data_IF_787842359388
#
_entry.id   IF_787842359388
#
_cell.length_a   1.000
_cell.length_b   1.000
_cell.length_c   1.000
_cell.angle_alpha   90.00
_cell.angle_beta   90.00
_cell.angle_gamma   90.00
#
_symmetry.space_group_name_H-M   'P 1'
#
loop_
_entity.id
_entity.type
_entity.pdbx_description
1 polymer ?
#
# COMPACT_ATOMS: atom_id res chain seq x y z
N UNK A 1 -63.82 97.22 -7.25
CA UNK A 1 -63.78 95.56 -7.34
C UNK A 1 -63.88 94.76 -6.40
N UNK A 2 -64.76 94.34 -5.81
CA UNK A 2 -65.15 93.24 -6.10
C UNK A 2 -64.50 91.72 -4.95
N UNK A 3 -64.70 91.27 -4.70
CA UNK A 3 -66.67 90.74 -4.58
C UNK A 3 -66.26 89.66 -3.17
N UNK A 4 -67.27 89.21 -2.31
CA UNK A 4 -67.56 88.20 -1.43
C UNK A 4 -67.12 86.49 -2.09
N UNK A 5 -66.80 85.60 -1.55
CA UNK A 5 -67.36 83.98 -1.53
C UNK A 5 -66.21 83.77 -1.45
N UNK A 6 -66.34 81.98 -1.06
CA UNK A 6 -67.68 81.19 -0.56
C UNK A 6 -67.04 79.90 0.40
N UNK A 7 -68.03 79.23 1.54
CA UNK A 7 -68.62 78.26 1.73
C UNK A 7 -68.51 77.12 1.70
N UNK A 8 -68.93 76.36 2.57
CA UNK A 8 -69.09 74.65 2.36
C UNK A 8 -68.42 73.66 3.65
N UNK A 9 -68.35 73.35 4.20
CA UNK A 9 -69.60 72.26 5.18
C UNK A 9 -69.23 71.14 4.43
N UNK A 10 -68.73 69.98 5.42
CA UNK A 10 -70.23 69.14 6.03
C UNK A 10 -68.85 67.55 5.99
N UNK A 11 -68.45 67.21 7.09
CA UNK A 11 -69.42 66.43 8.11
C UNK A 11 -69.11 64.74 7.55
N UNK A 12 -68.94 63.78 8.26
CA UNK A 12 -69.05 63.00 9.25
C UNK A 12 -68.84 61.58 9.53
N UNK A 13 -68.67 60.64 10.47
CA UNK A 13 -69.12 58.77 10.58
C UNK A 13 -67.84 57.94 9.80
N UNK A 14 -67.34 57.37 10.72
CA UNK A 14 -67.93 56.22 11.35
C UNK A 14 -68.54 55.05 10.14
N UNK A 15 -68.33 53.74 10.15
CA UNK A 15 -67.67 52.62 11.45
C UNK A 15 -68.13 51.51 11.03
N UNK A 16 -67.41 50.30 10.94
CA UNK A 16 -67.28 48.62 11.26
C UNK A 16 -68.10 48.64 9.68
N UNK A 17 -67.38 47.21 8.79
CA UNK A 17 -66.78 45.86 9.55
C UNK A 17 -66.25 44.93 8.23
N UNK A 18 -65.20 43.65 9.00
CA UNK A 18 -64.84 42.43 8.06
C UNK A 18 -65.83 41.44 7.05
N UNK A 19 -64.70 41.45 6.10
CA UNK A 19 -64.99 40.44 5.41
C UNK A 19 -63.62 39.34 4.97
N UNK A 20 -62.93 39.05 5.70
CA UNK A 20 -62.38 37.66 5.38
C UNK A 20 -62.84 36.69 4.13
N UNK A 21 -61.12 36.38 4.15
CA UNK A 21 -60.39 35.41 3.44
C UNK A 21 -60.24 36.16 1.60
N UNK A 22 -58.72 35.92 1.02
CA UNK A 22 -58.42 35.68 -0.35
C UNK A 22 -57.30 36.03 -0.19
N UNK A 23 -56.10 35.61 0.00
CA UNK A 23 -54.82 35.65 -0.63
C UNK A 23 -53.87 36.64 -0.81
N UNK A 24 -52.93 37.02 -0.35
CA UNK A 24 -51.40 36.86 -0.57
C UNK A 24 -50.30 37.16 0.48
N UNK A 25 -49.45 36.27 0.76
CA UNK A 25 -48.58 35.88 1.87
C UNK A 25 -47.44 36.93 1.29
N UNK A 26 -46.80 37.84 2.22
CA UNK A 26 -45.73 38.57 2.42
C UNK A 26 -44.87 38.16 3.47
N UNK A 27 -43.92 37.22 3.55
CA UNK A 27 -43.02 36.16 4.43
C UNK A 27 -42.13 37.89 5.19
N UNK A 28 -42.44 38.47 5.99
CA UNK A 28 -41.17 38.74 6.83
C UNK A 28 -40.34 37.43 8.09
N UNK A 29 -40.17 36.56 7.33
CA UNK A 29 -39.00 35.83 8.33
C UNK A 29 -38.09 36.57 8.93
N UNK A 30 -38.39 37.25 10.06
CA UNK A 30 -36.37 37.28 10.58
C UNK A 30 -35.53 35.96 10.62
N UNK A 31 -35.06 35.51 9.82
CA UNK A 31 -34.30 34.57 9.56
C UNK A 31 -32.81 35.31 9.65
N UNK A 32 -32.55 35.48 11.02
CA UNK A 32 -30.95 35.93 11.39
C UNK A 32 -30.27 34.25 10.53
N UNK A 33 -29.77 34.43 9.44
CA UNK A 33 -28.99 33.48 9.26
C UNK A 33 -27.58 33.72 10.10
N UNK A 34 -27.46 32.93 11.22
CA UNK A 34 -26.21 32.35 11.35
C UNK A 34 -25.67 31.64 10.19
N UNK A 35 -24.58 32.01 9.01
CA UNK A 35 -23.93 31.25 8.26
C UNK A 35 -22.44 30.54 8.90
N UNK A 36 -24.02 29.50 8.93
CA UNK A 36 -22.63 28.31 9.63
C UNK A 36 -22.33 27.89 7.85
N UNK A 37 -20.68 28.61 7.75
CA UNK A 37 -19.86 28.80 6.89
C UNK A 37 -19.34 27.10 7.39
N UNK A 38 -19.74 25.96 7.00
CA UNK A 38 -19.30 24.52 6.80
C UNK A 38 -17.95 24.60 6.10
N UNK A 39 -16.72 24.74 6.57
CA UNK A 39 -15.61 24.39 6.35
C UNK A 39 -15.28 23.13 6.37
N UNK A 40 -15.37 22.73 4.85
CA UNK A 40 -15.28 21.12 4.71
C UNK A 40 -13.65 21.12 5.47
N UNK A 41 -13.77 19.75 5.93
CA UNK A 41 -11.98 19.44 6.55
C UNK A 41 -11.86 19.40 5.55
N UNK A 42 -10.21 19.54 5.30
CA UNK A 42 -9.61 19.05 4.77
C UNK A 42 -8.52 17.74 4.80
N UNK A 43 -9.28 16.90 3.65
CA UNK A 43 -8.63 15.40 3.98
C UNK A 43 -7.39 15.40 3.35
N UNK A 44 -6.29 15.30 4.26
CA UNK A 44 -4.80 15.33 3.58
C UNK A 44 -4.11 14.22 4.42
N UNK A 45 -2.92 13.51 4.22
CA UNK A 45 -2.53 11.88 4.64
C UNK A 45 -0.94 12.33 4.03
N UNK A 46 0.19 11.80 4.59
CA UNK A 46 1.39 11.33 4.41
C UNK A 46 1.79 10.45 4.77
N UNK A 47 1.97 9.32 3.20
CA UNK A 47 2.74 8.53 3.99
C UNK A 47 4.38 8.54 4.31
N UNK A 48 4.72 8.36 5.67
CA UNK A 48 6.21 8.94 5.71
C UNK A 48 6.61 7.64 5.99
N UNK A 49 8.07 7.83 5.11
CA UNK A 49 8.90 6.55 5.54
C UNK A 49 10.08 7.29 5.53
N UNK A 50 10.85 6.62 6.86
CA UNK A 50 12.30 7.04 6.97
C UNK A 50 13.11 5.96 6.31
N UNK A 51 13.93 5.90 5.36
CA UNK A 51 14.60 5.14 4.42
C UNK A 51 15.67 5.70 4.62
N UNK A 52 16.72 4.88 4.13
CA UNK A 52 18.63 5.03 3.70
C UNK A 52 18.88 3.91 3.11
N UNK A 53 18.52 3.70 1.36
CA UNK A 53 18.85 2.89 0.87
C UNK A 53 20.27 2.29 0.86
N UNK A 54 20.60 0.99 1.54
CA UNK A 54 21.90 0.75 1.22
C UNK A 54 22.54 0.52 -1.04
N UNK A 55 23.90 0.99 -0.80
CA UNK A 55 23.99 0.89 -2.20
C UNK A 55 24.06 -0.92 -2.67
N UNK A 56 24.48 -1.58 -1.60
CA UNK A 56 24.91 -2.87 -2.22
C UNK A 56 23.95 -3.89 -1.14
N UNK A 57 22.50 -4.17 -0.71
CA UNK A 57 22.23 -4.76 -0.34
C UNK A 57 22.25 -6.37 -0.15
N UNK A 58 22.47 -6.98 0.82
CA UNK A 58 23.59 -8.67 0.97
C UNK A 58 22.67 -9.66 1.61
N UNK A 59 22.76 -10.68 1.33
CA UNK A 59 21.74 -11.87 2.36
C UNK A 59 22.03 -11.92 3.69
N UNK A 60 20.74 -11.46 4.73
CA UNK A 60 21.04 -11.24 5.85
C UNK A 60 21.15 -9.89 6.27
N UNK A 61 21.78 -8.53 5.35
CA UNK A 61 21.43 -7.55 5.82
C UNK A 61 20.48 -6.75 6.17
N UNK A 62 20.10 -6.53 7.11
CA UNK A 62 18.83 -5.74 7.46
C UNK A 62 19.07 -3.74 7.00
N UNK A 63 17.65 -3.33 6.78
CA UNK A 63 17.77 -2.08 6.47
C UNK A 63 16.47 -1.48 7.04
N UNK A 64 16.44 -0.40 7.80
CA UNK A 64 15.81 0.32 8.91
C UNK A 64 14.76 0.67 7.65
N UNK A 65 13.63 0.83 7.73
CA UNK A 65 12.44 1.65 6.66
C UNK A 65 10.61 1.94 7.50
N UNK A 66 11.57 2.55 8.33
CA UNK A 66 9.80 3.01 9.16
C UNK A 66 8.57 3.43 8.72
N UNK A 67 7.60 2.99 8.17
CA UNK A 67 6.08 3.45 7.33
C UNK A 67 5.54 3.71 8.41
N UNK A 68 4.52 4.88 8.18
CA UNK A 68 3.36 4.92 8.82
C UNK A 68 2.69 6.02 8.24
N UNK A 69 1.54 6.48 8.56
CA UNK A 69 0.78 7.11 7.81
C UNK A 69 0.33 8.28 8.96
N UNK A 70 0.58 9.64 8.80
CA UNK A 70 0.16 10.69 9.31
C UNK A 70 -1.14 11.35 8.66
N UNK A 71 -1.55 11.49 9.64
CA UNK A 71 -2.87 12.52 9.21
C UNK A 71 -2.96 14.00 9.60
N UNK A 72 -2.35 14.50 8.37
CA UNK A 72 -2.19 16.07 8.15
C UNK A 72 -3.29 16.87 8.02
N UNK A 73 -4.50 16.69 7.90
CA UNK A 73 -5.64 16.75 7.46
C UNK A 73 -6.58 17.89 9.20
N UNK A 74 -7.73 17.82 9.15
CA UNK A 74 -8.36 18.27 10.00
C UNK A 74 -9.69 17.35 10.32
N UNK A 75 -9.61 16.38 9.68
CA UNK A 75 -10.46 15.79 10.30
C UNK A 75 -10.42 13.73 9.76
N UNK A 76 -11.05 12.59 10.58
CA UNK A 76 -10.03 11.33 10.97
C UNK A 76 -10.49 11.12 9.80
N UNK A 77 -9.24 9.81 9.64
CA UNK A 77 -9.26 9.03 8.81
C UNK A 77 -9.17 7.74 8.95
N UNK A 78 -9.43 7.10 7.68
CA UNK A 78 -9.19 5.42 8.02
C UNK A 78 -7.76 5.64 6.51
N UNK A 79 -7.65 4.47 7.33
CA UNK A 79 -6.08 3.89 6.15
C UNK A 79 -6.03 2.71 5.56
N UNK A 80 -5.44 2.35 4.23
CA UNK A 80 -5.34 1.23 3.43
C UNK A 80 -4.13 1.46 3.33
N UNK A 81 -3.09 0.14 3.22
CA UNK A 81 -2.04 0.14 2.26
C UNK A 81 -1.53 -1.20 1.09
N UNK A 82 -0.52 -0.86 0.20
CA UNK A 82 -0.69 -2.41 -0.50
C UNK A 82 0.65 -1.87 -1.08
N UNK A 83 1.36 -3.06 -0.43
CA UNK A 83 2.98 -3.04 -1.15
C UNK A 83 3.33 -4.11 -2.24
N UNK A 84 3.52 -3.32 -3.36
CA UNK A 84 3.94 -4.35 -4.80
C UNK A 84 5.60 -4.11 -4.86
N UNK A 85 6.01 -5.80 -4.76
CA UNK A 85 7.23 -6.01 -4.61
C UNK A 85 7.74 -6.43 -6.22
N UNK A 86 8.84 -6.59 -6.64
CA UNK A 86 9.95 -6.69 -7.69
C UNK A 86 10.76 -7.26 -7.45
N UNK A 87 11.66 -7.87 -8.07
CA UNK A 87 12.94 -8.37 -8.54
C UNK A 87 13.63 -8.27 -10.12
N UNK A 88 14.32 -7.51 -9.91
CA UNK A 88 14.95 -7.45 -11.63
C UNK A 88 16.58 -7.61 -11.80
N UNK A 89 17.34 -8.54 -12.63
CA UNK A 89 18.86 -8.45 -12.63
C UNK A 89 19.09 -7.36 -13.55
N UNK A 90 19.70 -6.75 -13.03
CA UNK A 90 20.23 -5.27 -13.89
C UNK A 90 21.50 -5.70 -14.86
N UNK A 91 22.46 -6.44 -14.22
CA UNK A 91 23.60 -6.96 -15.46
C UNK A 91 23.48 -8.42 -16.06
N UNK A 92 24.27 -8.66 -17.24
CA UNK A 92 24.62 -10.45 -17.17
C UNK A 92 25.46 -10.62 -16.37
N UNK A 93 25.20 -12.11 -15.90
CA UNK A 93 25.63 -12.87 -14.99
C UNK A 93 26.74 -13.47 -16.11
N UNK A 94 28.39 -13.03 -15.70
CA UNK A 94 29.21 -14.04 -16.52
C UNK A 94 30.01 -14.93 -16.04
N UNK A 95 30.08 -16.27 -16.20
CA UNK A 95 31.08 -17.33 -15.98
C UNK A 95 31.92 -17.20 -17.25
N UNK A 96 33.37 -17.36 -16.15
CA UNK A 96 34.46 -17.50 -16.91
C UNK A 96 34.84 -19.25 -17.09
N UNK A 97 34.33 -19.71 -18.12
CA UNK A 97 34.99 -21.37 -18.15
C UNK A 97 35.97 -21.89 -19.13
N UNK A 98 36.10 -22.43 -18.96
CA UNK A 98 37.63 -23.16 -19.92
C UNK A 98 36.96 -23.80 -21.02
N UNK A 99 37.49 -23.57 -22.29
CA UNK A 99 37.27 -24.33 -23.36
C UNK A 99 38.32 -25.29 -23.65
N UNK A 100 37.98 -26.21 -24.28
CA UNK A 100 39.63 -27.52 -24.72
C UNK A 100 39.46 -27.00 -26.14
N UNK A 101 38.64 -26.92 -26.89
CA UNK A 101 38.64 -26.63 -28.12
C UNK A 101 39.80 -25.60 -28.23
N UNK A 102 39.53 -24.53 -28.20
CA UNK A 102 40.10 -23.18 -28.61
C UNK A 102 41.46 -23.36 -27.18
N UNK A 103 42.14 -23.99 -26.53
CA UNK A 103 42.80 -24.10 -25.43
C UNK A 103 42.70 -22.33 -24.62
N UNK A 104 40.82 -21.88 -24.20
CA UNK A 104 41.38 -20.34 -23.78
C UNK A 104 40.13 -20.08 -22.73
N UNK A 105 40.05 -19.46 -21.98
CA UNK A 105 39.07 -19.17 -21.23
C UNK A 105 38.03 -18.17 -22.09
N UNK A 106 36.34 -18.63 -22.09
CA UNK A 106 35.08 -17.85 -22.48
C UNK A 106 34.51 -17.55 -21.47
N UNK A 107 34.09 -16.49 -21.75
CA UNK A 107 32.65 -15.78 -21.31
C UNK A 107 31.77 -16.15 -21.62
N UNK A 108 30.71 -17.09 -20.82
CA UNK A 108 29.58 -17.72 -20.81
C UNK A 108 28.13 -16.80 -19.83
N UNK A 109 27.66 -16.40 -20.55
CA UNK A 109 26.33 -15.39 -19.76
C UNK A 109 25.47 -16.70 -19.43
N UNK A 110 25.34 -16.94 -17.95
CA UNK A 110 25.04 -17.77 -17.31
C UNK A 110 23.38 -17.23 -17.34
N UNK A 111 23.34 -15.67 -17.16
CA UNK A 111 22.20 -15.37 -16.57
C UNK A 111 21.92 -14.20 -17.20
N UNK A 112 20.60 -13.72 -17.74
CA UNK A 112 20.93 -12.59 -18.34
C UNK A 112 20.11 -11.16 -18.19
N UNK A 113 20.11 -10.30 -18.33
CA UNK A 113 19.93 -8.56 -17.80
C UNK A 113 18.54 -8.78 -17.76
N UNK A 114 17.55 -8.19 -17.12
CA UNK A 114 16.14 -7.52 -17.51
C UNK A 114 15.63 -8.80 -16.90
N UNK A 115 15.83 -10.25 -16.62
CA UNK A 115 14.99 -11.27 -15.89
C UNK A 115 14.24 -11.00 -14.55
N UNK A 116 13.39 -10.82 -14.52
CA UNK A 116 12.37 -10.92 -13.28
C UNK A 116 12.49 -12.37 -12.58
N UNK A 117 13.23 -12.02 -11.83
CA UNK A 117 13.22 -12.59 -10.18
C UNK A 117 12.36 -12.85 -9.49
N UNK A 118 11.81 -14.50 -8.95
CA UNK A 118 11.14 -14.34 -8.09
C UNK A 118 11.01 -13.60 -6.89
N UNK A 119 10.24 -12.76 -6.32
CA UNK A 119 10.28 -12.14 -4.81
C UNK A 119 9.94 -13.49 -3.69
N UNK A 120 9.42 -14.45 -3.95
CA UNK A 120 9.36 -15.69 -3.08
C UNK A 120 9.85 -16.91 -3.80
N UNK A 121 10.55 -17.77 -3.20
CA UNK A 121 11.64 -19.22 -3.80
C UNK A 121 11.01 -20.00 -2.99
N UNK A 122 11.24 -20.84 -3.47
CA UNK A 122 10.83 -22.38 -2.52
C UNK A 122 12.31 -22.87 -1.90
N UNK A 123 11.91 -23.53 -0.85
CA UNK A 123 12.94 -23.98 0.38
C UNK A 123 13.06 -25.57 -0.19
N UNK A 124 13.71 -26.23 -1.06
CA UNK A 124 13.98 -27.80 -1.26
C UNK A 124 14.71 -28.59 -0.26
N UNK A 125 14.51 -29.65 0.27
CA UNK A 125 15.52 -30.89 0.67
C UNK A 125 16.21 -31.15 -0.50
N UNK A 126 17.30 -32.08 0.19
CA UNK A 126 18.20 -32.59 -1.10
C UNK A 126 17.76 -33.57 -1.92
N UNK A 127 16.35 -33.82 -1.38
CA UNK A 127 15.38 -34.58 -2.53
C UNK A 127 14.42 -34.12 -3.60
N UNK A 128 14.70 -32.59 -3.58
CA UNK A 128 13.79 -32.10 -4.51
C UNK A 128 12.73 -31.63 -4.02
N UNK A 129 12.12 -32.31 -2.68
CA UNK A 129 10.92 -31.71 -2.79
C UNK A 129 10.80 -30.30 -1.74
N UNK A 130 9.53 -29.67 -2.28
CA UNK A 130 9.28 -28.45 -1.82
C UNK A 130 8.90 -28.27 -0.10
N UNK A 131 9.59 -27.89 0.96
CA UNK A 131 9.50 -27.89 2.13
C UNK A 131 8.56 -26.58 2.71
N UNK A 132 9.09 -25.10 2.24
CA UNK A 132 8.48 -24.22 2.70
C UNK A 132 8.49 -23.06 1.30
N UNK A 133 7.88 -22.43 1.53
CA UNK A 133 8.33 -20.94 1.01
C UNK A 133 8.91 -19.89 1.85
N UNK A 134 9.71 -19.54 1.11
CA UNK A 134 10.20 -17.91 1.72
C UNK A 134 10.54 -16.64 0.59
N UNK A 135 10.76 -15.90 1.57
CA UNK A 135 10.86 -14.34 0.69
C UNK A 135 11.97 -14.06 0.66
N UNK A 136 12.31 -12.90 -0.17
CA UNK A 136 13.50 -13.08 -0.87
C UNK A 136 13.96 -11.66 0.19
N UNK A 137 12.61 -10.53 0.40
CA UNK A 137 12.87 -9.45 1.30
C UNK A 137 11.81 -9.79 2.50
N UNK A 138 12.77 -10.18 3.73
CA UNK A 138 11.66 -10.65 5.57
C UNK A 138 11.55 -9.39 6.06
N UNK A 139 9.91 -8.88 6.11
CA UNK A 139 9.25 -7.70 6.30
C UNK A 139 9.49 -7.85 8.12
N UNK A 140 9.69 -7.12 8.87
CA UNK A 140 9.92 -6.78 9.87
C UNK A 140 8.61 -5.77 10.22
N UNK A 141 7.21 -6.40 10.50
CA UNK A 141 6.39 -5.24 10.54
C UNK A 141 5.88 -4.49 12.12
N UNK A 142 5.09 -3.68 12.31
CA UNK A 142 5.37 -3.46 13.24
C UNK A 142 4.43 -3.77 14.33
N UNK A 143 4.83 -3.79 15.66
CA UNK A 143 4.00 -4.23 16.91
C UNK A 143 2.41 -4.33 16.75
N UNK A 144 1.94 -3.36 16.07
CA UNK A 144 0.10 -3.68 15.80
C UNK A 144 -0.18 -3.86 14.62
N UNK A 145 1.13 -4.89 14.19
CA UNK A 145 0.05 -5.34 12.46
C UNK A 145 0.14 -7.28 12.88
N UNK A 146 -0.86 -7.36 12.24
CA UNK A 146 -1.21 -8.72 12.18
C UNK A 146 -1.64 -9.37 11.57
N UNK A 147 -1.86 -10.45 11.00
CA UNK A 147 -2.17 -11.52 9.62
C UNK A 147 -3.64 -11.83 10.09
N UNK A 148 -4.12 -11.37 8.90
CA UNK A 148 -5.71 -12.12 8.36
C UNK A 148 -5.93 -13.43 8.36
N UNK A 149 -6.69 -13.58 9.81
CA UNK A 149 -7.37 -15.11 9.50
C UNK A 149 -8.65 -15.15 9.27
N UNK A 150 -8.82 -16.14 8.78
CA UNK A 150 -10.34 -16.18 7.88
C UNK A 150 -11.14 -16.85 8.76
N UNK A 151 -12.44 -15.89 9.05
CA UNK A 151 -13.57 -16.04 10.30
C UNK A 151 -12.96 -15.70 11.43
N UNK A 152 -11.67 -14.77 11.84
CA UNK A 152 -11.54 -14.29 12.78
C UNK A 152 -12.70 -12.89 13.28
N UNK A 153 -13.03 -13.14 14.53
CA UNK A 153 -13.50 -11.77 15.06
C UNK A 153 -12.77 -10.49 14.55
N UNK A 154 -13.54 -9.33 13.71
CA UNK A 154 -12.81 -8.23 13.14
C UNK A 154 -12.71 -7.44 14.55
N UNK A 155 -13.31 -7.60 15.98
CA UNK A 155 -13.11 -6.14 17.25
C UNK A 155 -12.20 -7.25 17.62
N UNK A 156 -11.02 -8.25 17.13
CA UNK A 156 -10.05 -8.38 18.10
C UNK A 156 -8.78 -7.89 17.24
N UNK A 157 -9.14 -7.31 15.87
CA UNK A 157 -8.31 -6.36 15.50
C UNK A 157 -7.89 -5.10 15.75
N UNK A 158 -9.10 -4.66 16.03
CA UNK A 158 -8.98 -2.69 16.28
C UNK A 158 -8.00 -2.69 17.03
N UNK A 159 -7.63 -1.72 16.52
CA UNK A 159 -6.32 -0.66 16.46
C UNK A 159 -5.08 -0.98 15.91
N UNK A 160 -4.83 -2.50 14.76
CA UNK A 160 -4.25 -2.77 14.22
C UNK A 160 -4.33 -2.34 13.22
N UNK A 161 -3.05 -2.43 12.41
CA UNK A 161 -3.18 -3.11 10.88
C UNK A 161 -2.98 -4.20 10.24
N UNK A 162 -3.87 -5.10 9.65
CA UNK A 162 -4.51 -5.99 9.97
C UNK A 162 -3.96 -6.45 7.73
N UNK A 163 -3.11 -7.64 7.57
CA UNK A 163 -2.54 -7.84 6.12
C UNK A 163 -3.15 -9.38 5.58
N UNK A 164 -2.94 -9.25 4.12
CA UNK A 164 -3.06 -10.72 3.73
C UNK A 164 -1.92 -10.31 2.73
N UNK A 165 -1.53 -11.59 2.27
CA UNK A 165 -0.57 -11.93 1.11
C UNK A 165 -0.97 -12.64 0.12
N UNK A 166 -0.77 -12.38 -1.18
CA UNK A 166 -1.14 -13.05 -2.28
C UNK A 166 0.11 -13.16 -3.16
N UNK A 167 0.60 -14.28 -3.23
CA UNK A 167 1.66 -14.98 -2.96
C UNK A 167 2.07 -15.56 -4.73
N UNK A 168 0.76 -14.96 -5.20
CA UNK A 168 1.26 -15.41 -6.33
C UNK A 168 1.50 -14.18 -7.41
N UNK A 169 0.76 -12.98 -7.17
CA UNK A 169 1.04 -11.68 -7.34
C UNK A 169 2.65 -10.74 -7.28
N UNK A 170 2.76 -11.61 -5.36
CA UNK A 170 3.89 -11.19 -4.48
C UNK A 170 3.44 -9.51 -3.73
N UNK A 171 2.20 -9.53 -3.79
CA UNK A 171 1.24 -8.13 -3.68
C UNK A 171 0.94 -8.50 -1.61
N UNK A 172 1.64 -7.32 -0.94
CA UNK A 172 0.73 -7.51 0.05
C UNK A 172 -0.06 -6.51 0.54
N UNK A 173 -1.90 -6.43 1.02
CA UNK A 173 -2.58 -6.00 1.56
C UNK A 173 -3.21 -5.53 2.69
N UNK A 174 -3.15 -4.14 3.01
CA UNK A 174 -3.04 -4.36 4.80
C UNK A 174 -4.12 -2.80 4.68
N UNK A 175 -5.23 -3.38 5.94
CA UNK A 175 -6.21 -2.62 6.55
C UNK A 175 -6.23 -1.98 7.50
N UNK A 176 -6.20 -1.21 7.82
CA UNK A 176 -6.05 -0.12 9.31
C UNK A 176 -7.36 -0.10 9.95
N UNK A 177 -7.61 -1.20 11.40
CA UNK A 177 -8.66 -1.21 11.76
C UNK A 177 -8.67 -0.45 12.95
N UNK A 178 -9.01 1.16 12.42
CA UNK A 178 -9.30 2.06 13.65
C UNK A 178 -9.25 3.26 13.02
N UNK A 179 -9.36 4.42 13.16
CA UNK A 179 -9.19 5.17 13.39
C UNK A 179 -8.02 6.39 13.50
N UNK A 180 -7.46 7.19 12.51
CA UNK A 180 -6.72 8.02 12.39
C UNK A 180 -7.13 9.23 12.48
N UNK A 181 -6.82 10.19 13.86
CA UNK A 181 -7.30 11.12 14.21
C UNK A 181 -6.67 12.39 13.73
N UNK A 182 -7.47 13.77 13.46
CA UNK A 182 -6.68 15.06 12.81
C UNK A 182 -5.50 14.91 13.18
N UNK A 183 -4.37 15.15 12.78
CA UNK A 183 -2.56 15.39 13.69
C UNK A 183 -2.15 14.53 14.38
N UNK A 184 -2.90 13.27 13.96
CA UNK A 184 -2.21 12.06 14.89
C UNK A 184 -1.65 11.07 13.48
N UNK A 185 -0.95 10.00 13.87
CA UNK A 185 -0.63 9.21 13.50
C UNK A 185 -1.01 7.62 13.54
N UNK A 186 -0.62 6.70 12.67
CA UNK A 186 -0.93 5.42 12.52
C UNK A 186 -0.29 4.42 13.16
N UNK A 187 -0.03 3.79 14.20
CA UNK A 187 0.84 2.53 14.68
C UNK A 187 1.63 2.48 13.07
N UNK A 188 3.09 1.82 13.96
CA UNK A 188 3.88 1.80 12.35
C UNK A 188 3.28 0.04 11.99
N UNK A 189 3.41 0.73 10.66
CA UNK A 189 2.98 -0.81 9.67
C UNK A 189 4.17 -1.44 9.03
N UNK A 190 5.39 -0.86 9.12
CA UNK A 190 6.55 -1.74 8.82
C UNK A 190 7.95 -0.82 9.37
N UNK A 191 8.99 -1.93 9.74
CA UNK A 191 9.92 -1.09 10.70
C UNK A 191 11.73 -1.46 10.11
N UNK A 192 11.72 -2.67 9.52
CA UNK A 192 12.53 -2.78 8.46
C UNK A 192 12.40 -3.83 7.74
N UNK A 193 13.22 -4.05 6.79
CA UNK A 193 13.34 -4.97 5.87
C UNK A 193 14.84 -5.95 5.60
N UNK A 194 14.58 -6.84 5.75
CA UNK A 194 16.14 -7.93 5.59
C UNK A 194 16.20 -8.93 4.80
N UNK A 195 16.93 -8.41 3.71
CA UNK A 195 17.79 -9.37 2.88
C UNK A 195 17.21 -11.01 3.34
N UNK A 196 16.93 -11.76 2.68
CA UNK A 196 16.65 -12.79 3.32
C UNK A 196 18.54 -14.08 3.02
N UNK A 197 18.89 -14.12 3.99
CA UNK A 197 20.07 -14.92 4.48
C UNK A 197 20.24 -16.31 3.51
N UNK A 198 19.46 -17.06 3.00
CA UNK A 198 19.12 -17.70 1.83
C UNK A 198 19.16 -18.00 0.19
N UNK A 199 19.11 -16.10 0.47
CA UNK A 199 19.82 -15.85 -1.47
C UNK A 199 20.89 -16.01 -1.92
N UNK A 200 21.12 -16.74 -2.52
CA UNK A 200 22.42 -17.46 -3.09
C UNK A 200 22.69 -16.26 -4.37
N UNK A 201 24.46 -16.49 -5.16
CA UNK A 201 24.58 -16.53 -6.25
C UNK A 201 24.17 -17.12 -7.67
N UNK A 202 23.97 -16.90 -8.64
CA UNK A 202 24.18 -17.80 -9.61
C UNK A 202 24.84 -18.62 -9.10
N UNK A 203 25.74 -18.36 -9.46
CA UNK A 203 27.08 -19.45 -9.37
C UNK A 203 27.56 -19.45 -8.42
N UNK A 204 27.00 -20.60 -7.11
CA UNK A 204 27.67 -21.12 -6.08
C UNK A 204 29.39 -21.63 -5.82
N UNK A 205 29.47 -21.97 -6.78
CA UNK A 205 31.15 -22.67 -7.06
C UNK A 205 31.45 -23.36 -8.06
N UNK A 206 32.69 -22.93 -8.42
CA UNK A 206 33.55 -23.49 -9.41
C UNK A 206 34.72 -24.50 -8.91
N UNK A 207 34.68 -25.62 -9.90
CA UNK A 207 35.72 -26.91 -9.71
C UNK A 207 36.79 -26.62 -11.00
N UNK A 208 37.91 -26.26 -11.25
CA UNK A 208 38.67 -26.78 -11.99
C UNK A 208 39.96 -27.81 -11.88
N UNK A 209 40.23 -28.30 -12.52
CA UNK A 209 40.77 -29.88 -12.31
C UNK A 209 41.96 -29.97 -13.45
N UNK A 210 42.98 -30.25 -13.60
CA UNK A 210 44.08 -30.51 -14.58
C UNK A 210 44.67 -31.58 -14.06
N UNK A 211 44.47 -32.70 -15.09
CA UNK A 211 45.76 -34.12 -14.95
C UNK A 211 45.54 -34.60 -16.52
N UNK A 212 46.77 -35.56 -16.53
CA UNK A 212 47.39 -36.43 -17.90
C UNK A 212 46.25 -37.93 -17.48
N UNK A 213 45.88 -38.07 -18.70
CA UNK A 213 45.05 -38.81 -19.37
C UNK A 213 45.88 -39.63 -20.00
N UNK A 214 46.16 -40.84 -19.32
CA UNK A 214 47.30 -42.04 -19.93
C UNK A 214 46.63 -42.66 -20.84
N UNK A 215 45.40 -43.47 -21.24
CA UNK A 215 44.77 -43.24 -22.29
C UNK A 215 44.52 -42.94 -23.17
N UNK A 216 44.92 -41.56 -23.16
CA UNK A 216 44.69 -40.08 -24.64
C UNK A 216 45.86 -39.83 -24.51
N UNK A 217 46.95 -40.38 -23.94
CA UNK A 217 48.06 -39.18 -24.12
C UNK A 217 48.30 -38.04 -23.80
N UNK A 218 47.77 -37.41 -23.41
CA UNK A 218 47.38 -35.81 -23.15
C UNK A 218 46.84 -35.06 -22.00
N UNK A 219 47.02 -33.66 -22.12
CA UNK A 219 46.85 -33.12 -20.88
C UNK A 219 45.53 -33.12 -20.94
N UNK A 220 44.64 -32.92 -19.86
CA UNK A 220 42.95 -33.18 -19.59
C UNK A 220 42.97 -31.96 -18.77
N UNK A 221 41.78 -30.87 -19.12
CA UNK A 221 41.67 -29.49 -18.19
C UNK A 221 40.03 -30.10 -17.78
N UNK A 222 39.67 -30.13 -16.85
CA UNK A 222 37.87 -30.11 -16.76
C UNK A 222 37.56 -29.02 -15.69
N UNK A 223 36.52 -28.73 -16.16
CA UNK A 223 35.86 -27.43 -15.35
C UNK A 223 34.13 -27.69 -15.43
N UNK A 224 34.17 -27.31 -13.89
CA UNK A 224 32.46 -27.59 -13.35
C UNK A 224 32.07 -26.56 -12.33
N UNK A 225 31.18 -26.19 -12.62
CA UNK A 225 30.10 -25.12 -11.87
C UNK A 225 29.01 -25.36 -10.71
N UNK A 226 28.66 -25.29 -10.38
CA UNK A 226 27.15 -25.10 -8.96
C UNK A 226 26.49 -23.86 -9.37
N UNK A 227 25.34 -24.46 -9.93
CA UNK A 227 24.43 -23.08 -9.94
C UNK A 227 23.54 -23.45 -9.43
N UNK A 228 22.93 -22.55 -8.26
CA UNK A 228 22.01 -22.08 -7.97
C UNK A 228 20.41 -21.95 -8.67
N UNK A 229 19.33 -22.45 -8.02
CA UNK A 229 18.00 -22.35 -8.93
C UNK A 229 17.55 -21.00 -9.40
N UNK A 230 17.80 -19.49 -8.93
CA UNK A 230 17.39 -18.46 -8.96
C UNK A 230 18.55 -17.75 -9.63
N UNK A 231 19.48 -17.26 -8.17
CA UNK A 231 20.28 -16.45 -8.50
C UNK A 231 20.03 -15.13 -8.18
N UNK A 232 20.56 -14.51 -6.78
CA UNK A 232 20.38 -12.75 -6.95
C UNK A 232 21.59 -12.04 -7.11
N UNK A 233 22.38 -12.71 -7.82
CA UNK A 233 23.14 -11.90 -8.32
C UNK A 233 22.89 -10.63 -9.00
N UNK A 234 23.68 -9.22 -9.06
CA UNK A 234 23.38 -8.11 -10.01
C UNK A 234 21.95 -7.80 -9.86
N UNK A 235 21.14 -8.26 -9.02
CA UNK A 235 19.82 -8.35 -9.19
C UNK A 235 19.53 -7.15 -7.79
N UNK A 236 18.07 -6.10 -8.70
CA UNK A 236 17.77 -5.14 -7.99
C UNK A 236 16.09 -5.02 -7.05
N UNK A 237 16.23 -4.98 -5.73
CA UNK A 237 14.52 -4.94 -5.77
C UNK A 237 14.41 -4.42 -4.97
N UNK A 238 12.73 -4.05 -5.84
CA UNK A 238 12.36 -3.05 -4.96
C UNK A 238 10.68 -3.23 -4.73
N UNK A 239 10.42 -2.37 -3.63
CA UNK A 239 8.94 -2.64 -3.03
C UNK A 239 8.64 -0.87 -2.88
N UNK A 240 7.22 -1.17 -3.30
CA UNK A 240 6.92 0.05 -3.68
C UNK A 240 5.50 0.12 -2.58
N UNK A 241 5.19 1.20 -1.94
CA UNK A 241 4.23 1.84 -1.33
C UNK A 241 3.43 2.02 -1.55
N UNK A 242 2.06 2.05 -1.93
CA UNK A 242 0.86 2.22 -1.68
C UNK A 242 0.10 2.95 -1.14
N UNK A 243 -0.41 3.75 -0.39
CA UNK A 243 -1.49 4.47 0.54
C UNK A 243 -2.42 4.67 -0.18
N UNK A 244 -4.14 4.69 1.00
CA UNK A 244 -4.68 4.75 0.56
C UNK A 244 -6.01 5.70 1.87
N UNK A 245 -6.01 6.87 1.83
CA UNK A 245 -6.89 7.04 3.05
C UNK A 245 -8.63 7.58 2.44
N UNK A 246 -9.49 7.63 3.59
CA UNK A 246 -10.68 7.97 2.95
C UNK A 246 -11.28 8.68 4.74
N UNK A 247 -12.00 9.75 4.34
CA UNK A 247 -12.74 10.59 5.69
C UNK A 247 -12.95 9.04 6.38
N UNK A 248 -12.96 9.20 7.74
CA UNK A 248 -13.75 7.83 9.03
C UNK A 248 -15.00 8.34 8.75
N UNK A 249 -15.87 8.31 8.22
CA UNK A 249 -16.93 8.32 7.95
C UNK A 249 -17.85 6.92 6.97
N UNK A 250 -19.06 6.38 7.73
CA UNK A 250 -19.39 4.98 7.25
C UNK A 250 -19.71 5.43 5.51
N UNK A 251 -20.54 6.68 5.06
CA UNK A 251 -20.65 7.13 3.50
C UNK A 251 -19.20 7.13 2.84
N UNK A 252 -18.39 7.21 3.55
CA UNK A 252 -17.13 7.50 2.39
C UNK A 252 -16.66 6.22 2.30
N UNK A 253 -16.36 5.27 2.89
CA UNK A 253 -16.19 3.93 2.93
C UNK A 253 -17.15 2.87 1.73
N UNK A 254 -18.52 3.05 2.23
CA UNK A 254 -19.46 2.62 1.85
C UNK A 254 -19.46 2.83 -0.31
N UNK A 255 -19.22 3.89 -0.32
CA UNK A 255 -18.90 4.49 -1.85
C UNK A 255 -17.56 4.18 -2.14
N UNK A 256 -16.10 3.78 -1.73
CA UNK A 256 -15.24 3.89 -1.80
C UNK A 256 -14.49 2.81 -2.01
N UNK A 257 -14.66 1.67 -0.81
CA UNK A 257 -14.13 0.54 -0.38
C UNK A 257 -15.06 -0.15 0.01
N UNK A 258 -14.80 -0.91 -2.11
CA UNK A 258 -15.39 -2.68 -1.99
C UNK A 258 -14.53 -3.34 -2.09
N UNK A 259 -14.62 -3.96 -1.58
CA UNK A 259 -13.71 -5.30 -0.99
C UNK A 259 -13.81 -6.17 -2.71
N UNK A 260 -12.48 -6.56 -2.75
CA UNK A 260 -12.12 -7.32 -3.85
C UNK A 260 -12.54 -6.52 -5.84
N UNK A 261 -12.89 -5.12 -5.47
CA UNK A 261 -13.02 -4.52 -6.62
C UNK A 261 -12.42 -2.85 -6.41
N UNK A 262 -11.75 -2.59 -5.27
CA UNK A 262 -10.60 -2.10 -5.39
C UNK A 262 -9.37 -2.57 -5.27
N UNK A 263 -8.64 -1.50 -5.41
CA UNK A 263 -6.65 -2.59 -6.00
C UNK A 263 -6.34 -2.38 -4.48
N UNK A 264 -6.93 -1.67 -3.61
CA UNK A 264 -5.90 -1.61 -1.70
C UNK A 264 -6.84 -2.54 -1.16
N UNK A 265 -8.07 -3.20 -1.30
CA UNK A 265 -8.57 -3.83 -0.40
C UNK A 265 -9.23 -5.33 -1.35
N UNK A 266 -8.57 -6.49 -0.88
CA UNK A 266 -9.14 -7.94 -1.03
C UNK A 266 -10.38 -8.37 -0.48
N UNK A 267 -10.72 -9.29 -1.42
CA UNK A 267 -12.20 -9.53 -1.45
C UNK A 267 -12.35 -10.12 0.07
N UNK A 268 -10.82 -10.82 0.61
CA UNK A 268 -11.02 -11.54 1.77
C UNK A 268 -11.38 -10.22 2.94
N UNK A 269 -11.42 -9.58 3.03
CA UNK A 269 -11.50 -7.98 3.39
C UNK A 269 -12.87 -7.67 4.32
N UNK A 270 -13.92 -7.99 3.38
CA UNK A 270 -14.87 -8.00 3.17
C UNK A 270 -15.64 -8.01 4.78
N UNK A 271 -15.40 -8.75 5.47
CA UNK A 271 -15.66 -8.44 7.10
C UNK A 271 -15.05 -7.18 8.13
N UNK A 272 -13.96 -7.34 8.01
CA UNK A 272 -13.12 -6.12 8.11
C UNK A 272 -14.01 -4.58 7.91
N UNK A 273 -14.20 -4.68 6.56
CA UNK A 273 -14.64 -3.55 5.67
C UNK A 273 -16.26 -3.25 6.43
N UNK A 274 -16.90 -4.34 6.39
CA UNK A 274 -18.39 -3.87 7.64
C UNK A 274 -18.16 -3.64 8.67
N UNK A 275 -16.86 -3.88 9.26
CA UNK A 275 -17.07 -3.47 10.96
C UNK A 275 -16.12 -2.09 10.89
N UNK A 276 -14.98 -2.03 10.05
CA UNK A 276 -15.02 -0.33 9.68
C UNK A 276 -15.90 0.42 9.60
N UNK A 277 -16.87 0.41 8.94
CA UNK A 277 -18.07 0.93 8.63
C UNK A 277 -18.75 1.29 9.98
N UNK A 278 -18.61 0.56 10.62
CA UNK A 278 -19.85 0.30 11.94
C UNK A 278 -19.37 1.10 12.89
N UNK A 279 -17.70 1.15 13.39
CA UNK A 279 -16.87 1.91 13.58
C UNK A 279 -17.39 3.24 13.03
N UNK A 280 -17.01 3.64 12.06
CA UNK A 280 -17.01 5.48 11.22
C UNK A 280 -18.54 5.85 11.99
N UNK A 281 -19.47 4.52 12.20
CA UNK A 281 -21.50 4.76 12.22
C UNK A 281 -21.15 5.07 13.37
N UNK A 282 -21.40 6.45 14.15
CA UNK A 282 -22.16 7.26 14.84
C UNK A 282 -22.13 8.87 14.64
#
# INVERSE_FOLDING_TARGET
MRKNRNKKLIALLAVLCVFLVGGTVAYFSDQASRRNTFTMGEFHSELEEEFDPPSDWKPGMEVQKEVKITNTGNVDLVAAARFDENCVRREDVILQQYDADTDSMQDVVVAEEGEILPVIFDVREENGAITAYEELALKNFGADVALYEPGADPESYEGKWVYTYDAADGVYYFLYMGIVPAGQESPLLLESVTMNPKAEATITGTYQKAYYDEEKGEGVKEFTYTRSEIGYDSAHYTMDIHAKTLQASREAIENSWKAGSDDMIPEAFGDLVEHLQTMCGR
#
